data_IF_579112628884
#
_entry.id   IF_579112628884
#
_cell.length_a   1.000
_cell.length_b   1.000
_cell.length_c   1.000
_cell.angle_alpha   90.00
_cell.angle_beta   90.00
_cell.angle_gamma   90.00
#
_symmetry.space_group_name_H-M   'P 1'
#
loop_
_entity.id
_entity.type
_entity.pdbx_description
1 polymer ?
#
# COMPACT_ATOMS: atom_id res chain seq x y z
N UNK A 1 6.46 23.80 -12.02
CA UNK A 1 6.05 22.51 -11.92
C UNK A 1 4.23 22.62 -11.84
N UNK A 2 3.52 21.82 -12.65
CA UNK A 2 2.17 21.43 -12.39
C UNK A 2 1.72 20.61 -11.00
N UNK A 3 0.70 21.36 -10.58
CA UNK A 3 0.85 20.93 -9.49
C UNK A 3 -0.19 19.44 -9.66
N UNK A 4 -0.18 18.09 -8.41
CA UNK A 4 -0.66 17.42 -8.53
C UNK A 4 -1.97 17.11 -7.75
N UNK A 5 -3.50 16.93 -8.67
CA UNK A 5 -4.59 17.07 -7.31
C UNK A 5 -4.65 15.37 -7.12
N UNK A 6 -4.80 15.24 -5.81
CA UNK A 6 -4.84 14.39 -5.22
C UNK A 6 -5.77 13.53 -4.45
N UNK A 7 -7.04 14.53 -4.48
CA UNK A 7 -8.29 14.02 -4.66
C UNK A 7 -9.56 13.65 -5.57
N UNK A 8 -10.32 13.49 -6.15
CA UNK A 8 -11.50 13.72 -6.88
C UNK A 8 -11.88 11.90 -6.93
N UNK A 9 -12.41 11.93 -8.49
CA UNK A 9 -13.71 10.79 -8.55
C UNK A 9 -12.60 9.62 -8.81
N UNK A 10 -11.29 9.29 -9.33
CA UNK A 10 -10.37 8.26 -10.31
C UNK A 10 -10.14 7.39 -9.04
N UNK A 11 -10.00 6.39 -9.80
CA UNK A 11 -9.97 5.26 -8.40
C UNK A 11 -8.25 5.48 -8.27
N UNK A 12 -7.89 5.23 -6.98
CA UNK A 12 -6.36 5.63 -6.75
C UNK A 12 -6.48 6.87 -5.33
N UNK A 13 -7.59 8.00 -6.34
CA UNK A 13 -7.89 9.12 -5.45
C UNK A 13 -7.80 9.03 -3.81
N UNK A 14 -6.99 9.99 -2.91
CA UNK A 14 -7.01 10.38 -1.51
C UNK A 14 -8.15 10.85 -1.30
N UNK A 15 -9.07 9.92 -0.99
CA UNK A 15 -10.44 10.38 -0.78
C UNK A 15 -10.42 10.38 0.64
N UNK A 16 -11.41 10.50 1.99
CA UNK A 16 -11.81 10.40 3.00
C UNK A 16 -10.95 8.90 3.79
N UNK A 17 -11.83 8.63 3.21
CA UNK A 17 -11.90 6.63 3.56
C UNK A 17 -10.33 5.55 3.08
N UNK A 18 -10.06 6.41 2.16
CA UNK A 18 -8.63 6.11 1.78
C UNK A 18 -7.45 6.58 2.57
N UNK A 19 -7.51 8.10 3.10
CA UNK A 19 -6.68 8.21 4.34
C UNK A 19 -6.95 7.91 5.43
N UNK A 20 -8.22 7.22 5.96
CA UNK A 20 -8.84 6.90 7.27
C UNK A 20 -8.12 5.80 7.71
N UNK A 21 -8.00 4.53 6.31
CA UNK A 21 -7.75 3.37 5.65
C UNK A 21 -5.81 3.42 5.92
N UNK A 22 -5.10 4.65 5.10
CA UNK A 22 -4.02 4.48 5.25
C UNK A 22 -2.98 4.79 6.70
N UNK A 23 -4.26 5.77 7.20
CA UNK A 23 -3.71 6.39 8.49
C UNK A 23 -3.78 5.20 9.89
N UNK A 24 -4.80 4.42 9.80
CA UNK A 24 -4.47 3.11 10.29
C UNK A 24 -3.97 2.39 10.09
N UNK A 25 -3.09 1.98 8.57
CA UNK A 25 -1.76 1.37 8.41
C UNK A 25 -0.59 1.73 8.76
N UNK A 26 -0.72 2.73 8.87
CA UNK A 26 0.66 3.48 9.19
C UNK A 26 0.70 3.45 10.57
N UNK A 27 -0.68 3.83 11.43
CA UNK A 27 -0.59 3.50 13.30
C UNK A 27 -0.36 2.03 13.58
N UNK A 28 -0.78 1.09 12.85
CA UNK A 28 -0.30 -0.47 12.82
C UNK A 28 1.35 -0.79 12.67
N UNK A 29 1.45 -0.16 11.52
CA UNK A 29 3.19 -0.65 11.25
C UNK A 29 4.21 0.43 12.53
N UNK A 30 3.56 1.16 12.89
CA UNK A 30 4.08 1.85 13.87
C UNK A 30 4.13 1.34 15.55
N UNK A 31 3.29 1.07 15.48
CA UNK A 31 2.47 0.14 17.09
C UNK A 31 3.80 -1.32 16.61
N UNK A 32 3.62 -2.04 15.21
CA UNK A 32 4.41 -3.11 15.62
C UNK A 32 5.39 -2.70 15.55
N UNK A 33 6.45 -1.83 14.99
CA UNK A 33 7.57 -1.70 14.96
C UNK A 33 8.38 -0.76 16.12
N UNK A 34 7.35 -0.81 16.70
CA UNK A 34 8.09 0.20 18.28
C UNK A 34 9.49 -0.14 18.72
N UNK A 35 10.28 0.82 18.66
CA UNK A 35 11.52 0.64 19.31
C UNK A 35 12.73 0.29 17.82
N UNK A 36 12.21 0.53 16.61
CA UNK A 36 12.97 0.46 15.40
C UNK A 36 12.21 0.85 14.35
N UNK A 37 13.26 1.79 14.25
CA UNK A 37 12.41 3.22 13.04
C UNK A 37 12.98 2.58 11.89
N UNK A 38 13.61 1.55 11.49
CA UNK A 38 14.12 0.81 9.84
C UNK A 38 13.26 0.39 9.64
N UNK A 39 12.29 -1.13 10.92
CA UNK A 39 11.56 -1.80 9.99
C UNK A 39 10.28 -0.86 10.02
N UNK A 40 10.04 -0.06 11.24
CA UNK A 40 9.13 1.25 11.39
C UNK A 40 8.59 1.46 9.47
N UNK A 41 9.76 2.46 9.33
CA UNK A 41 9.97 2.72 7.74
C UNK A 41 9.49 1.56 6.49
N UNK A 42 10.10 0.47 6.87
CA UNK A 42 9.86 -0.53 6.04
C UNK A 42 8.66 -0.89 5.85
N UNK A 43 7.71 -0.97 6.60
CA UNK A 43 6.64 -1.61 7.28
C UNK A 43 5.33 -0.16 6.46
N UNK A 44 5.82 0.86 6.64
CA UNK A 44 5.27 1.61 5.82
C UNK A 44 5.48 2.01 4.42
N UNK A 45 6.50 1.79 4.09
CA UNK A 45 6.52 1.74 2.30
C UNK A 45 6.38 0.63 1.72
N UNK A 46 5.71 -0.75 2.91
CA UNK A 46 5.64 -2.24 2.05
C UNK A 46 3.78 -1.51 2.04
N UNK A 47 3.48 -0.72 2.92
CA UNK A 47 2.29 -0.49 2.75
C UNK A 47 1.74 0.46 1.65
N UNK A 48 2.76 1.04 1.08
CA UNK A 48 2.52 1.99 -0.01
C UNK A 48 2.00 1.37 -1.11
N UNK A 49 2.78 0.68 -1.38
CA UNK A 49 4.01 -0.22 -2.16
C UNK A 49 2.96 -1.31 -2.73
N UNK A 50 2.39 -1.99 -1.66
CA UNK A 50 0.81 -2.44 -1.37
C UNK A 50 -0.19 -1.78 -2.57
N UNK A 51 -0.48 -0.24 -1.83
CA UNK A 51 -1.54 0.27 -1.95
C UNK A 51 -1.44 1.11 -3.81
N UNK A 52 -0.30 1.04 -4.06
CA UNK A 52 -0.22 1.42 -5.28
C UNK A 52 0.19 -0.07 -6.65
N UNK A 53 -0.25 -0.99 -6.24
CA UNK A 53 0.41 -2.42 -6.99
C UNK A 53 -0.49 -2.76 -7.89
N UNK A 54 -0.21 -2.64 -9.18
CA UNK A 54 -0.95 -3.36 -9.82
C UNK A 54 -0.88 -4.54 -10.68
N UNK A 55 -1.91 -4.78 -11.93
CA UNK A 55 -1.19 -6.26 -12.30
C UNK A 55 0.04 -5.54 -13.34
N UNK A 56 -0.04 -4.94 -13.99
CA UNK A 56 0.89 -4.82 -14.67
C UNK A 56 2.11 -4.63 -14.10
N UNK A 57 2.37 -3.66 -12.43
CA UNK A 57 3.53 -3.93 -12.05
C UNK A 57 2.99 -3.79 -10.40
N UNK A 58 3.25 -5.75 -10.26
CA UNK A 58 3.27 -5.71 -8.57
C UNK A 58 4.33 -5.72 -7.99
N UNK A 59 3.76 -4.92 -6.66
CA UNK A 59 4.59 -4.22 -5.92
C UNK A 59 4.75 -5.27 -4.55
N UNK A 60 5.03 -5.89 -4.08
CA UNK A 60 4.40 -6.91 -3.22
C UNK A 60 6.05 -7.06 -2.95
N UNK A 61 7.08 -6.72 -3.13
CA UNK A 61 8.40 -7.65 -2.89
C UNK A 61 8.42 -6.98 -1.00
N UNK A 62 7.94 -6.07 -0.56
CA UNK A 62 8.19 -5.95 1.05
C UNK A 62 7.08 -6.25 1.49
N UNK A 63 6.22 -6.82 1.30
CA UNK A 63 4.85 -7.31 1.84
C UNK A 63 5.14 -9.03 2.83
N UNK A 64 4.54 -8.91 3.93
CA UNK A 64 4.60 -10.21 4.37
C UNK A 64 4.05 -11.38 3.93
N UNK A 65 4.25 -12.14 4.17
CA UNK A 65 3.40 -13.80 3.64
C UNK A 65 2.07 -13.72 4.90
N UNK A 66 1.70 -13.00 4.73
CA UNK A 66 0.11 -12.90 5.69
C UNK A 66 -1.53 -13.15 5.03
N UNK A 67 -2.16 -12.85 6.46
CA UNK A 67 -3.67 -12.74 5.46
C UNK A 67 -3.67 -11.46 4.66
N UNK A 68 -2.86 -10.07 5.14
CA UNK A 68 -3.57 -9.08 4.31
C UNK A 68 -2.68 -8.87 2.95
N UNK A 69 -1.45 -9.49 2.85
CA UNK A 69 -1.03 -9.89 1.32
C UNK A 69 -1.19 -10.63 0.63
N UNK A 70 -2.49 -10.87 0.41
CA UNK A 70 -2.89 -12.22 -0.29
C UNK A 70 -2.38 -12.67 -1.86
N UNK A 71 -1.53 -11.33 -2.33
CA UNK A 71 -0.48 -11.66 -3.38
C UNK A 71 0.29 -12.84 -3.38
N UNK A 72 1.21 -12.52 -1.96
CA UNK A 72 2.17 -13.76 -1.24
C UNK A 72 1.59 -14.51 -0.75
N UNK A 73 0.67 -14.40 -0.35
CA UNK A 73 0.03 -15.47 0.29
C UNK A 73 -0.34 -16.38 -1.26
N UNK A 74 -0.67 -16.34 -2.63
CA UNK A 74 -1.31 -16.95 -3.18
C UNK A 74 0.00 -17.75 -3.50
N UNK A 75 0.84 -17.24 -4.12
CA UNK A 75 2.20 -17.56 -4.48
C UNK A 75 3.12 -18.76 -3.48
N UNK A 76 3.14 -18.16 -2.38
CA UNK A 76 3.51 -18.81 -1.49
C UNK A 76 3.20 -20.35 -1.15
N UNK A 77 1.50 -20.59 -1.60
CA UNK A 77 1.03 -22.06 -1.68
C UNK A 77 0.64 -22.28 -2.99
N UNK A 78 1.87 -21.79 -4.15
CA UNK A 78 1.59 -22.09 -5.20
C UNK A 78 0.35 -21.93 -6.28
N UNK A 79 -0.45 -21.04 -5.87
CA UNK A 79 -1.82 -20.58 -6.41
C UNK A 79 -1.66 -19.02 -7.18
N UNK A 80 -1.94 -19.45 -8.71
CA UNK A 80 -2.35 -17.82 -9.13
C UNK A 80 -2.50 -16.75 -8.31
N UNK A 81 -1.84 -15.52 -7.74
CA UNK A 81 -2.76 -14.37 -7.15
C UNK A 81 -4.08 -14.02 -8.26
N UNK A 82 -5.10 -13.58 -7.30
CA UNK A 82 -6.29 -12.60 -7.94
C UNK A 82 -5.64 -11.08 -8.11
N UNK A 83 -6.63 -10.50 -8.86
CA UNK A 83 -6.52 -9.21 -9.87
C UNK A 83 -6.71 -8.33 -8.89
N UNK A 84 -5.25 -7.52 -8.89
CA UNK A 84 -5.03 -6.22 -7.90
C UNK A 84 -6.71 -4.86 -7.82
N UNK A 85 -7.36 -5.06 -8.89
CA UNK A 85 -8.58 -4.34 -9.08
C UNK A 85 -9.64 -5.42 -7.96
N UNK A 86 -9.68 -6.60 -7.39
CA UNK A 86 -10.61 -7.22 -6.39
C UNK A 86 -9.56 -7.16 -5.14
N UNK A 87 -8.53 -7.52 -5.38
CA UNK A 87 -7.68 -7.83 -4.13
C UNK A 87 -7.36 -6.64 -3.26
N UNK A 88 -6.95 -5.47 -3.73
CA UNK A 88 -6.01 -4.20 -3.48
C UNK A 88 -7.30 -3.65 -2.51
N UNK A 89 -7.63 -3.42 -1.51
CA UNK A 89 -9.12 -2.71 -1.14
C UNK A 89 -8.75 -1.14 -0.75
N UNK A 90 -7.62 -0.95 -0.99
CA UNK A 90 -6.90 0.82 -0.68
C UNK A 90 -5.94 1.05 -1.87
N UNK A 91 -6.80 0.98 -3.03
CA UNK A 91 -5.57 1.56 -4.10
C UNK A 91 -5.47 3.33 -3.94
N UNK A 92 -3.78 3.49 -4.32
CA UNK A 92 -3.64 4.69 -4.22
C UNK A 92 -3.08 5.13 -5.97
N UNK A 93 -2.94 6.15 -6.67
CA UNK A 93 -2.00 6.50 -7.55
C UNK A 93 -0.47 6.41 -7.55
N UNK A 94 0.40 6.29 -8.25
CA UNK A 94 1.65 6.14 -7.74
C UNK A 94 2.08 7.13 -7.76
N UNK A 95 1.52 8.45 -9.07
CA UNK A 95 1.95 10.12 -8.77
C UNK A 95 1.94 10.82 -7.46
N UNK A 96 1.15 10.23 -6.27
CA UNK A 96 1.48 10.61 -5.16
C UNK A 96 1.88 10.34 -4.29
N UNK A 97 3.20 9.16 -4.86
CA UNK A 97 4.03 8.50 -3.71
C UNK A 97 4.82 9.90 -3.36
N UNK A 98 5.14 10.83 -3.94
CA UNK A 98 6.18 11.90 -3.77
C UNK A 98 5.79 13.04 -2.65
N UNK A 99 4.53 12.56 -2.22
CA UNK A 99 3.84 13.62 -1.83
C UNK A 99 2.93 13.17 -0.41
N UNK A 100 3.86 11.72 0.04
CA UNK A 100 2.98 11.34 0.99
C UNK A 100 4.25 10.24 1.50
N UNK A 101 4.75 10.03 0.60
CA UNK A 101 6.40 9.30 1.51
C UNK A 101 6.76 9.60 2.54
N UNK A 102 6.69 8.99 3.96
CA UNK A 102 7.62 8.92 4.45
C UNK A 102 8.64 10.20 4.89
N UNK A 103 8.96 11.06 5.47
CA UNK A 103 10.31 12.16 5.38
C UNK A 103 11.62 11.67 6.00
#
# INVERSE_FOLDING_TARGET
MKGVTLGGKKRGSLKEETIKKLTRYYTNAIRKNKGDVEAMKTAIYATLFHCMSTDQKPQHKKCSIDLWCLFQSSLARGRKPGFHKDWVKTPINEEYLPKILPI
#
